data_IF_284646709317
#
_entry.id   IF_284646709317
#
_cell.length_a   1.000
_cell.length_b   1.000
_cell.length_c   1.000
_cell.angle_alpha   90.00
_cell.angle_beta   90.00
_cell.angle_gamma   90.00
#
_symmetry.space_group_name_H-M   'P 1'
#
loop_
_entity.id
_entity.type
_entity.pdbx_description
1 polymer ?
#
# COMPACT_ATOMS: atom_id res chain seq x y z
N UNK A 1 42.98 40.51 -52.13
CA UNK A 1 42.05 41.10 -51.88
C UNK A 1 42.14 40.85 -50.16
N UNK A 2 42.77 41.79 -49.34
CA UNK A 2 43.10 41.64 -48.01
C UNK A 2 41.90 41.35 -47.14
N UNK A 3 41.28 40.55 -46.37
CA UNK A 3 40.41 40.75 -45.71
C UNK A 3 40.98 41.21 -44.18
N UNK A 4 40.47 42.47 -44.02
CA UNK A 4 40.66 42.84 -42.50
C UNK A 4 39.98 42.12 -41.46
N UNK A 5 40.71 41.88 -40.41
CA UNK A 5 39.88 40.74 -39.27
C UNK A 5 40.74 42.05 -38.04
N UNK A 6 39.14 42.45 -38.46
CA UNK A 6 38.92 43.20 -36.84
C UNK A 6 38.81 42.51 -35.96
N UNK A 7 40.39 42.63 -35.08
CA UNK A 7 40.18 41.53 -33.74
C UNK A 7 39.64 42.77 -32.69
N UNK A 8 39.32 41.59 -31.95
CA UNK A 8 38.09 42.31 -30.64
C UNK A 8 38.74 43.36 -29.52
N UNK A 9 38.19 44.29 -29.25
CA UNK A 9 39.04 45.33 -28.37
C UNK A 9 39.17 44.43 -27.04
N UNK A 10 39.77 44.57 -26.32
CA UNK A 10 39.25 44.04 -24.67
C UNK A 10 38.76 44.47 -24.44
N UNK A 11 38.56 45.87 -24.01
CA UNK A 11 36.70 46.52 -23.44
C UNK A 11 36.06 45.82 -24.07
N UNK A 12 35.25 46.07 -25.36
CA UNK A 12 34.01 45.16 -25.82
C UNK A 12 33.76 43.73 -24.90
N UNK A 13 35.23 43.25 -25.28
CA UNK A 13 35.38 41.42 -24.16
C UNK A 13 34.79 41.87 -22.74
N UNK A 14 35.27 42.81 -22.07
CA UNK A 14 34.73 43.11 -20.77
C UNK A 14 33.32 43.89 -20.42
N UNK A 15 32.87 44.43 -21.65
CA UNK A 15 31.33 44.38 -21.91
C UNK A 15 30.89 43.22 -21.90
N UNK A 16 30.58 42.68 -22.50
CA UNK A 16 29.93 41.60 -23.17
C UNK A 16 29.74 40.89 -21.59
N UNK A 17 30.99 40.20 -21.18
CA UNK A 17 30.98 39.64 -19.74
C UNK A 17 30.38 40.41 -18.66
N UNK A 18 30.44 41.25 -18.50
CA UNK A 18 29.84 42.01 -17.50
C UNK A 18 28.30 42.30 -17.78
N UNK A 19 27.47 42.04 -19.10
CA UNK A 19 26.51 42.00 -19.24
C UNK A 19 25.74 40.48 -19.10
N UNK A 20 26.85 39.64 -19.64
CA UNK A 20 26.28 37.94 -19.40
C UNK A 20 26.44 37.74 -18.46
N UNK A 21 27.05 38.17 -16.67
CA UNK A 21 27.13 38.06 -15.88
C UNK A 21 25.86 38.64 -15.06
N UNK A 22 25.85 39.73 -14.94
CA UNK A 22 24.10 40.33 -14.90
C UNK A 22 23.49 39.43 -14.95
N UNK A 23 22.91 38.79 -16.42
CA UNK A 23 22.27 38.21 -16.69
C UNK A 23 22.03 37.25 -16.31
N UNK A 24 22.99 35.83 -15.90
CA UNK A 24 23.26 34.96 -15.55
C UNK A 24 23.19 34.71 -14.33
N UNK A 25 23.44 36.07 -13.01
CA UNK A 25 23.42 36.34 -11.80
C UNK A 25 21.70 36.50 -11.77
N UNK A 26 20.98 37.02 -12.57
CA UNK A 26 19.48 37.38 -12.40
C UNK A 26 18.77 36.32 -13.08
N UNK A 27 19.01 34.77 -13.62
CA UNK A 27 18.56 33.79 -14.04
C UNK A 27 18.82 32.62 -13.79
N UNK A 28 19.51 32.81 -12.54
CA UNK A 28 20.08 31.49 -11.48
C UNK A 28 18.99 31.22 -10.42
N UNK A 29 18.51 32.29 -9.88
CA UNK A 29 17.11 31.88 -8.71
C UNK A 29 16.69 31.02 -9.48
N UNK A 30 15.87 31.45 -10.68
CA UNK A 30 14.68 30.82 -11.11
C UNK A 30 15.05 29.12 -11.90
N UNK A 31 16.19 29.16 -12.36
CA UNK A 31 16.68 27.95 -12.89
C UNK A 31 16.79 26.80 -11.64
N UNK A 32 17.47 27.70 -10.65
CA UNK A 32 17.32 26.74 -9.25
C UNK A 32 15.89 26.10 -8.61
N UNK A 33 14.74 27.16 -8.69
CA UNK A 33 13.77 26.73 -8.36
C UNK A 33 12.96 25.71 -9.44
N UNK A 34 13.07 25.73 -10.72
CA UNK A 34 13.18 25.20 -11.83
C UNK A 34 13.42 23.40 -11.27
N UNK A 35 14.72 23.41 -11.28
CA UNK A 35 14.99 22.04 -10.99
C UNK A 35 14.52 21.61 -9.84
N UNK A 36 14.75 22.12 -8.66
CA UNK A 36 13.85 21.57 -7.17
C UNK A 36 12.06 21.15 -7.74
N UNK A 37 11.39 21.85 -8.27
CA UNK A 37 10.38 21.47 -8.38
C UNK A 37 9.63 20.63 -9.53
N UNK A 38 11.12 20.39 -10.51
CA UNK A 38 10.91 19.05 -11.26
C UNK A 38 11.46 17.84 -10.20
N UNK A 39 12.27 17.55 -9.88
CA UNK A 39 12.36 17.01 -8.46
C UNK A 39 11.16 16.33 -7.45
N UNK A 40 10.81 17.44 -7.44
CA UNK A 40 9.49 17.60 -6.33
C UNK A 40 8.21 16.63 -7.34
N UNK A 41 8.13 17.30 -8.54
CA UNK A 41 7.46 16.48 -9.34
C UNK A 41 7.42 14.79 -9.59
N UNK A 42 8.66 14.65 -9.90
CA UNK A 42 9.09 13.41 -10.29
C UNK A 42 8.95 12.82 -9.25
N UNK A 43 9.47 12.57 -8.35
CA UNK A 43 8.86 12.47 -6.70
C UNK A 43 7.25 11.87 -6.43
N UNK A 44 6.90 12.85 -6.68
CA UNK A 44 5.15 12.98 -6.25
C UNK A 44 5.09 11.86 -7.58
N UNK A 45 5.32 11.49 -8.10
CA UNK A 45 4.91 10.79 -9.93
C UNK A 45 5.03 9.20 -8.81
N UNK A 46 7.09 9.42 -8.59
CA UNK A 46 7.04 8.23 -8.35
C UNK A 46 6.19 7.39 -7.13
N UNK A 47 5.99 8.46 -6.05
CA UNK A 47 5.30 8.18 -4.75
C UNK A 47 4.22 7.12 -5.06
N UNK A 48 3.16 7.97 -6.05
CA UNK A 48 1.96 7.10 -6.81
C UNK A 48 1.78 5.73 -7.51
N UNK A 49 3.48 5.79 -8.42
CA UNK A 49 3.50 4.51 -9.09
C UNK A 49 3.61 3.40 -7.84
N UNK A 50 4.65 3.88 -6.77
CA UNK A 50 4.63 3.10 -5.14
C UNK A 50 3.54 2.60 -4.55
N UNK A 51 2.41 3.61 -4.66
CA UNK A 51 1.16 3.61 -4.21
C UNK A 51 0.47 2.63 -4.89
N UNK A 52 0.70 2.96 -6.18
CA UNK A 52 -0.21 1.52 -7.11
C UNK A 52 0.21 0.36 -7.26
N UNK A 53 1.52 -0.04 -7.22
CA UNK A 53 2.42 -1.24 -6.71
C UNK A 53 2.08 -1.97 -5.45
N UNK A 54 2.18 -1.08 -4.44
CA UNK A 54 1.55 -1.67 -3.16
C UNK A 54 0.25 -2.17 -2.84
N UNK A 55 -0.65 -1.63 -3.72
CA UNK A 55 -1.93 -1.97 -3.77
C UNK A 55 -2.06 -3.25 -4.70
N UNK A 56 -1.55 -3.63 -5.71
CA UNK A 56 -1.03 -4.45 -6.70
C UNK A 56 -0.63 -5.63 -6.02
N UNK A 57 0.39 -5.52 -5.28
CA UNK A 57 1.32 -7.02 -4.53
C UNK A 57 0.49 -7.37 -3.54
N UNK A 58 -0.63 -6.74 -2.73
CA UNK A 58 -1.59 -7.03 -1.82
C UNK A 58 -2.60 -8.31 -2.46
N UNK A 59 -2.99 -7.04 -3.41
CA UNK A 59 -4.46 -7.88 -4.19
C UNK A 59 -3.58 -9.42 -4.61
N UNK A 60 -2.23 -9.42 -5.54
CA UNK A 60 -1.37 -10.26 -6.35
C UNK A 60 -1.17 -11.67 -5.05
N UNK A 61 -0.60 -11.40 -3.91
CA UNK A 61 -0.05 -12.16 -3.12
C UNK A 61 -0.46 -12.14 -1.58
N UNK A 62 -1.43 -11.36 -1.68
CA UNK A 62 -2.84 -11.57 -0.26
C UNK A 62 -2.42 -11.12 0.58
N UNK A 63 -0.98 -10.50 0.62
CA UNK A 63 -0.14 -10.07 1.93
C UNK A 63 0.51 -8.57 1.64
N UNK A 64 0.73 -8.02 2.89
CA UNK A 64 1.35 -6.35 3.50
C UNK A 64 2.41 -6.80 3.97
N UNK A 65 3.29 -5.87 3.18
CA UNK A 65 4.25 -6.09 3.83
C UNK A 65 4.58 -5.04 5.35
N UNK A 66 6.02 -5.83 6.16
CA UNK A 66 6.05 -4.27 7.52
C UNK A 66 6.38 -3.19 6.85
N UNK A 67 6.33 -2.17 7.61
CA UNK A 67 7.12 -1.39 7.69
C UNK A 67 8.69 -1.09 7.12
N UNK A 68 9.37 -2.28 7.93
CA UNK A 68 10.68 -2.31 7.39
C UNK A 68 10.59 -2.26 6.06
N UNK A 69 12.01 -1.39 6.00
CA UNK A 69 12.69 -0.74 4.86
C UNK A 69 12.74 -2.08 3.85
N UNK A 70 13.74 -3.19 3.73
CA UNK A 70 13.95 -3.91 3.58
C UNK A 70 12.30 -5.05 2.91
N UNK A 71 11.90 -5.23 3.27
CA UNK A 71 10.36 -6.06 3.57
C UNK A 71 10.15 -4.91 2.06
N UNK A 72 8.87 -3.95 2.58
CA UNK A 72 8.79 -3.17 1.51
C UNK A 72 9.09 -3.27 0.43
N UNK A 73 10.72 -2.27 0.39
CA UNK A 73 10.98 -2.30 -0.83
C UNK A 73 11.23 -3.63 -1.78
N UNK A 74 11.50 -4.82 -0.73
CA UNK A 74 11.76 -6.23 -1.72
C UNK A 74 10.93 -6.42 -2.51
N UNK A 75 9.48 -6.46 -1.61
CA UNK A 75 8.35 -7.02 -1.83
C UNK A 75 7.57 -6.13 -2.94
N UNK A 76 8.15 -4.95 -3.10
CA UNK A 76 7.48 -4.06 -4.48
C UNK A 76 8.24 -4.74 -5.38
N UNK A 77 9.92 -4.52 -5.50
CA UNK A 77 10.44 -4.75 -6.49
C UNK A 77 10.06 -6.42 -7.14
N UNK A 78 9.21 -7.47 -6.09
CA UNK A 78 8.73 -8.45 -7.00
C UNK A 78 7.92 -8.48 -7.93
N UNK A 79 7.23 -7.45 -7.90
CA UNK A 79 6.05 -6.83 -9.05
C UNK A 79 6.42 -5.61 -10.20
N UNK A 80 7.36 -4.43 -9.84
CA UNK A 80 8.04 -3.60 -10.05
C UNK A 80 8.69 -4.13 -10.92
N UNK A 81 9.03 -3.19 -12.43
CA UNK A 81 10.37 -3.47 -13.38
C UNK A 81 11.60 -2.19 -12.54
N UNK A 82 11.18 -1.79 -11.63
CA UNK A 82 12.08 -0.98 -11.17
C UNK A 82 13.10 -1.47 -10.01
N UNK A 83 14.67 -1.32 -10.15
CA UNK A 83 15.26 -1.99 -9.05
C UNK A 83 14.96 -1.32 -7.94
N UNK A 84 15.38 -2.00 -6.57
CA UNK A 84 15.32 -1.99 -5.27
C UNK A 84 15.73 -0.73 -4.69
N UNK A 85 16.61 -0.37 -5.35
CA UNK A 85 17.11 1.48 -4.98
C UNK A 85 16.41 2.61 -5.52
N UNK A 86 15.82 2.27 -6.58
CA UNK A 86 15.21 3.22 -6.77
C UNK A 86 13.26 2.94 -6.12
N UNK A 87 13.23 1.83 -5.80
CA UNK A 87 12.29 2.03 -5.06
C UNK A 87 12.28 2.57 -3.44
N UNK A 88 13.78 2.17 -2.75
CA UNK A 88 13.75 2.67 -1.37
C UNK A 88 14.06 3.87 -1.27
N UNK A 89 14.68 4.33 -1.89
CA UNK A 89 15.17 5.99 -2.48
C UNK A 89 14.97 6.72 -3.40
N UNK A 90 14.69 8.01 -3.21
CA UNK A 90 14.42 8.63 -4.31
C UNK A 90 15.41 9.40 -5.22
N UNK A 91 15.13 10.30 -6.32
CA UNK A 91 16.01 10.53 -7.51
C UNK A 91 17.71 11.50 -6.69
N UNK A 92 17.07 11.87 -5.41
CA UNK A 92 18.54 11.93 -4.95
C UNK A 92 19.26 11.41 -4.17
N UNK A 93 19.05 10.45 -4.21
CA UNK A 93 19.50 8.97 -3.37
C UNK A 93 19.61 8.97 -1.99
N UNK A 94 17.62 9.94 -1.22
CA UNK A 94 17.45 10.07 -0.22
C UNK A 94 16.66 8.58 0.19
N UNK A 95 17.14 8.13 1.31
CA UNK A 95 15.82 6.96 2.10
C UNK A 95 14.26 7.58 2.44
N UNK A 96 13.25 6.80 1.51
CA UNK A 96 12.10 7.01 1.83
C UNK A 96 11.49 5.88 2.76
N UNK A 97 10.21 6.02 3.42
CA UNK A 97 10.07 5.60 4.65
C UNK A 97 8.35 4.68 4.76
N UNK A 98 7.82 3.70 4.51
CA UNK A 98 6.33 3.22 4.77
C UNK A 98 6.30 3.28 6.42
N UNK A 99 4.96 4.35 6.47
CA UNK A 99 4.76 4.14 7.78
C UNK A 99 3.02 3.89 7.64
N UNK A 100 2.57 2.77 8.58
CA UNK A 100 1.50 2.30 8.73
C UNK A 100 0.82 3.27 10.44
N UNK A 101 -0.73 2.76 10.07
CA UNK A 101 -1.22 3.34 11.02
C UNK A 101 -1.26 2.28 12.31
N UNK A 102 -0.44 2.80 13.65
CA UNK A 102 -0.44 1.82 14.80
C UNK A 102 -1.73 1.18 15.49
N UNK A 103 -2.75 1.30 14.69
CA UNK A 103 -4.27 1.01 14.85
C UNK A 103 -4.69 0.11 13.96
N UNK A 104 -4.00 -0.23 12.87
CA UNK A 104 -4.22 -1.13 11.63
C UNK A 104 -5.02 -1.40 11.98
N UNK A 105 -5.08 -2.69 12.92
CA UNK A 105 -5.50 -4.26 12.54
C UNK A 105 -6.49 -4.33 13.98
N UNK A 106 -6.44 -3.15 14.95
CA UNK A 106 -7.35 -3.10 16.45
C UNK A 106 -7.13 -1.89 16.68
N UNK A 107 -7.69 -1.10 17.77
CA UNK A 107 -7.62 -0.68 18.06
C UNK A 107 -6.52 -0.18 19.22
N UNK A 108 -5.93 -1.15 19.48
CA UNK A 108 -4.51 -1.03 20.48
C UNK A 108 -3.31 -1.18 19.37
N UNK A 109 -2.62 0.49 19.29
CA UNK A 109 -1.64 0.76 19.16
C UNK A 109 -0.41 -0.19 19.12
N UNK A 110 0.13 -0.94 17.72
CA UNK A 110 0.67 -1.44 17.59
C UNK A 110 1.94 -1.35 16.35
N UNK A 111 3.33 -1.87 16.14
CA UNK A 111 4.08 -1.73 14.89
C UNK A 111 3.15 -2.79 14.16
N UNK A 112 2.99 -2.19 12.79
CA UNK A 112 2.45 -3.28 12.08
C UNK A 112 3.20 -4.08 11.52
N UNK A 113 2.95 -5.63 12.00
CA UNK A 113 4.00 -6.83 11.59
C UNK A 113 3.64 -6.93 10.17
N UNK A 114 2.84 -6.25 9.16
CA UNK A 114 2.72 -6.92 7.83
C UNK A 114 1.75 -7.79 8.26
N UNK A 115 1.44 -8.39 6.97
CA UNK A 115 -0.21 -9.60 6.63
C UNK A 115 0.16 -10.34 5.88
N UNK A 116 -0.28 -11.42 6.50
CA UNK A 116 0.16 -12.65 5.35
C UNK A 116 -1.33 -13.29 5.62
N UNK A 117 -2.34 -12.93 4.75
CA UNK A 117 -3.35 -13.88 4.38
C UNK A 117 -3.63 -15.38 4.39
N UNK A 118 -4.01 -15.61 5.82
CA UNK A 118 -4.53 -17.46 5.53
C UNK A 118 -6.06 -18.01 5.74
N UNK A 119 -6.18 -17.53 6.78
CA UNK A 119 -7.46 -17.92 7.13
C UNK A 119 -8.78 -16.78 6.93
N UNK A 120 -8.38 -15.27 6.54
CA UNK A 120 -8.99 -14.21 6.77
C UNK A 120 -8.75 -13.82 8.13
N UNK A 121 -8.85 -12.44 8.51
CA UNK A 121 -9.02 -11.69 9.85
C UNK A 121 -10.04 -11.89 10.48
N UNK A 122 -10.06 -12.20 11.62
CA UNK A 122 -11.25 -12.29 12.55
C UNK A 122 -12.50 -11.36 13.07
N UNK A 123 -11.50 -10.04 12.93
CA UNK A 123 -11.73 -8.98 13.42
C UNK A 123 -11.51 -7.90 11.85
N UNK A 124 -12.27 -6.81 11.83
CA UNK A 124 -12.53 -5.91 11.06
C UNK A 124 -11.19 -4.92 11.00
N UNK A 125 -9.70 -5.01 9.85
CA UNK A 125 -9.15 -3.82 10.20
C UNK A 125 -9.71 -2.06 10.67
N UNK A 126 -9.15 -1.64 11.74
CA UNK A 126 -9.68 -0.83 12.77
C UNK A 126 -9.65 0.29 11.92
N UNK A 127 -8.42 0.26 11.29
CA UNK A 127 -7.80 1.75 10.60
C UNK A 127 -6.39 1.57 9.02
N UNK A 128 -6.96 0.97 8.19
CA UNK A 128 -6.28 0.22 7.47
C UNK A 128 -5.64 1.50 6.49
N UNK A 129 -4.61 1.88 6.94
CA UNK A 129 -4.33 3.49 6.54
C UNK A 129 -2.32 3.37 6.44
N UNK A 130 -1.95 3.00 5.42
CA UNK A 130 -0.19 3.98 4.86
C UNK A 130 0.10 4.96 4.97
N UNK A 131 1.19 5.50 4.58
CA UNK A 131 1.73 6.58 3.82
C UNK A 131 3.39 6.01 3.64
N UNK A 132 3.31 6.84 2.15
CA UNK A 132 4.83 6.81 1.81
C UNK A 132 5.06 7.63 1.86
N UNK A 133 6.13 8.34 2.79
CA UNK A 133 7.16 9.79 3.21
C UNK A 133 8.35 9.88 2.40
N UNK A 134 8.51 11.09 1.78
CA UNK A 134 10.01 11.20 1.10
C UNK A 134 10.23 12.75 1.42
N UNK A 135 11.77 12.61 1.79
CA UNK A 135 12.59 13.88 1.84
C UNK A 135 13.51 14.03 0.63
N UNK A 136 13.12 15.26 -0.22
CA UNK A 136 14.23 15.65 -0.98
C UNK A 136 15.06 16.12 -0.35
N UNK A 137 16.20 16.10 1.09
CA UNK A 137 17.33 16.75 1.05
C UNK A 137 17.91 16.19 2.26
N UNK A 138 17.01 15.33 2.83
CA UNK A 138 17.51 14.20 3.71
C UNK A 138 17.16 12.19 3.85
N UNK A 139 17.78 11.54 3.98
CA UNK A 139 16.97 10.42 4.64
C UNK A 139 16.14 10.60 5.98
N UNK A 140 14.98 10.07 5.87
CA UNK A 140 13.68 9.42 6.67
C UNK A 140 14.16 8.65 7.14
N UNK A 141 14.10 8.67 8.92
CA UNK A 141 14.28 7.86 9.83
C UNK A 141 13.00 7.62 10.55
N UNK A 142 12.48 6.40 11.71
CA UNK A 142 11.51 6.89 12.45
C UNK A 142 10.04 5.90 11.75
N UNK A 143 9.50 4.71 11.32
CA UNK A 143 8.38 4.27 10.70
C UNK A 143 7.86 4.14 11.97
N UNK A 144 8.06 3.86 13.09
CA UNK A 144 7.27 3.88 14.50
C UNK A 144 6.90 5.04 15.33
N UNK A 145 5.37 6.01 14.45
CA UNK A 145 4.77 6.80 14.96
C UNK A 145 3.97 6.27 15.79
N UNK A 146 3.75 6.81 17.11
CA UNK A 146 1.90 7.14 17.37
C UNK A 146 0.91 6.90 17.09
N UNK A 147 -0.07 6.62 17.05
CA UNK A 147 -1.47 7.08 16.47
C UNK A 147 -1.65 8.58 16.26
N UNK A 148 -1.81 8.96 17.31
CA UNK A 148 -1.58 10.71 17.37
C UNK A 148 -0.73 11.34 16.46
N UNK A 149 0.43 10.89 16.44
CA UNK A 149 1.39 11.37 15.52
C UNK A 149 1.10 10.88 13.85
N UNK A 150 0.45 9.58 13.60
CA UNK A 150 0.22 9.08 12.38
C UNK A 150 -0.97 10.15 11.97
N UNK A 151 -1.73 9.87 12.78
CA UNK A 151 -2.99 11.23 12.61
C UNK A 151 -2.68 12.49 11.98
N UNK A 152 -1.43 12.74 12.59
CA UNK A 152 -0.92 14.32 12.96
C UNK A 152 -0.87 14.59 11.41
N UNK A 153 0.05 13.55 10.90
CA UNK A 153 0.97 13.31 9.20
C UNK A 153 -0.25 13.27 8.34
N UNK A 154 -0.98 12.86 8.65
CA UNK A 154 -2.36 12.41 7.65
C UNK A 154 -3.22 13.32 7.31
N UNK A 155 -3.12 14.50 7.93
CA UNK A 155 -4.32 15.29 8.77
C UNK A 155 -3.72 16.47 8.01
N UNK A 156 -2.29 16.81 7.89
CA UNK A 156 -1.11 17.77 8.16
C UNK A 156 -1.66 18.83 8.69
N UNK A 157 -1.94 18.35 10.16
CA UNK A 157 -1.98 18.89 11.23
C UNK A 157 -0.46 19.85 12.02
N UNK A 158 -0.90 21.28 12.23
CA UNK A 158 -0.04 21.66 13.29
C UNK A 158 0.66 20.95 13.70
N UNK A 159 1.91 20.58 13.94
CA UNK A 159 2.84 19.94 14.69
C UNK A 159 2.78 18.62 14.33
N UNK A 160 2.90 18.01 12.77
CA UNK A 160 3.11 16.93 12.69
C UNK A 160 4.55 17.06 12.31
N UNK A 161 4.58 15.51 12.99
CA UNK A 161 6.11 15.01 12.61
C UNK A 161 6.74 15.55 11.06
N UNK A 162 6.02 15.56 10.09
CA UNK A 162 6.10 15.48 8.58
C UNK A 162 4.86 16.17 8.26
N UNK A 163 5.48 17.21 7.28
CA UNK A 163 4.44 17.91 6.86
C UNK A 163 4.53 18.46 4.99
N UNK A 164 4.18 18.40 4.32
CA UNK A 164 4.46 18.14 2.64
C UNK A 164 4.85 19.48 2.79
N UNK A 165 6.17 19.54 2.09
CA UNK A 165 6.46 20.48 1.36
C UNK A 165 7.06 20.87 -0.19
N UNK A 166 7.85 21.62 -0.67
CA UNK A 166 8.35 21.54 -1.61
C UNK A 166 9.63 20.62 -1.79
N UNK A 167 10.11 19.91 -0.52
CA UNK A 167 11.48 19.24 -0.75
C UNK A 167 10.72 17.91 0.25
N UNK A 168 9.72 17.81 0.94
CA UNK A 168 8.88 16.43 1.78
C UNK A 168 7.56 16.56 1.06
N UNK A 169 7.32 15.15 0.42
CA UNK A 169 6.44 14.61 -0.36
C UNK A 169 5.54 13.08 0.02
N UNK A 170 4.41 13.48 0.31
CA UNK A 170 3.55 12.25 1.16
C UNK A 170 2.49 11.39 0.31
N UNK A 171 2.48 10.64 0.01
CA UNK A 171 1.62 9.55 -0.80
C UNK A 171 0.38 8.78 0.20
N UNK A 172 -0.12 8.94 0.08
CA UNK A 172 -1.96 8.39 1.22
C UNK A 172 -1.68 6.90 0.63
N UNK A 173 -2.04 5.76 1.02
CA UNK A 173 -2.64 4.52 0.62
C UNK A 173 -3.98 4.30 1.75
N UNK A 174 -5.14 4.21 1.29
CA UNK A 174 -5.95 3.59 1.74
C UNK A 174 -6.29 2.19 1.63
N UNK A 175 -6.17 1.31 2.66
CA UNK A 175 -6.63 -0.30 2.67
C UNK A 175 -7.98 -0.37 2.73
N UNK A 176 -8.68 0.30 2.90
CA UNK A 176 -9.89 0.00 3.94
C UNK A 176 -11.21 -1.09 2.73
N UNK A 177 -10.80 -0.29 0.75
CA UNK A 177 -11.41 -1.07 0.29
C UNK A 177 -11.20 -2.17 -0.23
N UNK A 178 -10.12 -2.40 -0.14
CA UNK A 178 -9.47 -4.11 0.00
C UNK A 178 -9.64 -5.22 0.48
N UNK A 179 -10.77 -4.91 1.77
CA UNK A 179 -11.48 -5.59 2.97
C UNK A 179 -12.91 -5.65 2.65
N UNK A 180 -13.03 -7.62 2.58
CA UNK A 180 -14.34 -7.35 2.13
C UNK A 180 -14.92 -8.65 3.59
N UNK A 181 -15.86 -7.86 4.17
CA UNK A 181 -16.52 -8.99 5.13
C UNK A 181 -17.14 -10.60 4.63
N UNK A 182 -17.14 -11.56 4.78
CA UNK A 182 -17.61 -12.57 4.81
C UNK A 182 -17.90 -13.94 5.56
N UNK A 183 -18.96 -13.90 5.27
CA UNK A 183 -20.11 -14.14 6.71
C UNK A 183 -20.15 -15.90 6.29
N UNK A 184 -19.73 -17.08 7.04
CA UNK A 184 -20.30 -18.27 6.21
C UNK A 184 -20.77 -18.55 7.44
N UNK A 185 -22.17 -19.52 7.51
CA UNK A 185 -23.00 -20.21 7.83
C UNK A 185 -23.47 -21.52 7.79
N UNK A 186 -23.68 -22.77 8.96
CA UNK A 186 -23.66 -23.75 8.51
C UNK A 186 -24.88 -24.39 8.96
N UNK A 187 -26.31 -25.04 8.58
CA UNK A 187 -27.07 -25.58 8.91
C UNK A 187 -27.00 -26.71 9.62
N UNK A 188 -25.81 -27.76 8.85
CA UNK A 188 -25.15 -29.06 8.96
C UNK A 188 -25.10 -29.24 10.90
N UNK A 189 -25.54 -30.15 11.05
CA UNK A 189 -25.18 -30.76 12.15
C UNK A 189 -23.49 -31.44 12.66
N UNK A 190 -23.19 -31.61 11.09
CA UNK A 190 -21.41 -31.10 11.19
C UNK A 190 -21.07 -30.42 10.76
N UNK A 191 -19.38 -30.42 10.72
CA UNK A 191 -18.93 -28.90 10.63
C UNK A 191 -18.71 -29.49 8.84
N UNK A 192 -18.61 -28.07 8.12
CA UNK A 192 -18.22 -27.92 6.86
C UNK A 192 -16.69 -27.14 6.93
N UNK A 193 -16.09 -27.02 6.01
CA UNK A 193 -15.10 -26.38 5.68
C UNK A 193 -14.93 -25.14 4.31
N UNK A 194 -14.12 -24.14 4.74
CA UNK A 194 -13.33 -23.31 4.03
C UNK A 194 -12.07 -23.32 3.60
N UNK A 195 -11.42 -22.51 2.58
CA UNK A 195 -9.90 -21.92 2.03
C UNK A 195 -10.11 -20.97 1.71
N UNK A 196 -8.89 -20.64 1.76
CA UNK A 196 -8.85 -18.88 0.97
C UNK A 196 -7.37 -19.08 0.18
N UNK A 197 -7.09 -18.93 -1.25
CA UNK A 197 -6.33 -19.31 -2.02
C UNK A 197 -6.00 -20.66 -1.92
N UNK A 198 -4.51 -20.85 -1.78
CA UNK A 198 -4.09 -22.30 -1.29
C UNK A 198 -3.78 -22.52 0.00
N UNK A 199 -4.45 -22.12 1.05
CA UNK A 199 -4.35 -22.10 2.37
C UNK A 199 -4.95 -23.22 3.13
N UNK A 200 -4.47 -23.40 4.44
CA UNK A 200 -5.48 -24.55 5.23
C UNK A 200 -6.59 -24.51 5.48
N UNK A 201 -7.29 -25.59 5.07
CA UNK A 201 -8.84 -25.76 5.48
C UNK A 201 -8.94 -25.43 6.94
N UNK A 202 -10.15 -24.67 7.14
CA UNK A 202 -10.34 -24.32 8.56
C UNK A 202 -12.09 -24.52 8.31
N UNK A 203 -12.45 -24.71 10.15
CA UNK A 203 -13.91 -25.26 10.17
C UNK A 203 -14.89 -24.20 9.94
N UNK A 204 -15.93 -25.06 9.27
CA UNK A 204 -17.27 -23.55 9.11
C UNK A 204 -17.98 -24.90 10.79
N UNK A 205 -17.97 -24.00 12.43
CA UNK A 205 -18.59 -24.93 12.81
C UNK A 205 -20.12 -25.56 12.84
N UNK A 206 -20.44 -26.10 13.30
CA UNK A 206 -21.68 -27.15 13.36
C UNK A 206 -23.17 -26.15 13.63
N UNK A 207 -23.82 -26.52 13.19
CA UNK A 207 -25.07 -26.21 14.33
C UNK A 207 -25.42 -26.41 15.37
N UNK A 208 -25.38 -25.21 16.52
CA UNK A 208 -26.13 -25.71 18.12
C UNK A 208 -26.97 -25.79 18.45
N UNK A 209 -28.03 -26.38 18.73
CA UNK A 209 -29.35 -26.14 18.70
C UNK A 209 -30.27 -25.88 18.01
N UNK A 210 -30.77 -24.38 17.91
CA UNK A 210 -31.77 -23.77 16.83
C UNK A 210 -30.82 -22.99 15.79
N UNK A 211 -29.43 -22.62 16.76
CA UNK A 211 -28.73 -21.25 16.27
C UNK A 211 -27.44 -22.33 15.06
N UNK A 212 -27.65 -21.57 13.60
CA UNK A 212 -26.78 -21.85 12.47
C UNK A 212 -25.49 -22.12 12.95
N UNK A 213 -24.18 -22.88 12.89
CA UNK A 213 -23.09 -22.75 13.56
C UNK A 213 -22.68 -21.09 12.15
N UNK A 214 -21.70 -20.23 12.78
CA UNK A 214 -20.90 -19.36 11.50
C UNK A 214 -19.89 -19.04 12.22
N UNK A 215 -18.87 -18.13 10.83
CA UNK A 215 -17.69 -18.16 10.90
C UNK A 215 -17.31 -16.42 10.21
N UNK A 216 -17.39 -15.63 11.03
CA UNK A 216 -16.94 -14.08 10.17
C UNK A 216 -15.45 -13.91 9.79
N UNK A 217 -15.42 -13.48 8.74
CA UNK A 217 -13.82 -13.31 8.47
C UNK A 217 -13.73 -12.37 7.45
N UNK A 218 -12.69 -11.32 7.72
CA UNK A 218 -12.61 -10.31 6.88
C UNK A 218 -11.01 -10.67 5.99
N UNK A 219 -11.63 -10.42 4.30
CA UNK A 219 -10.66 -10.98 3.22
C UNK A 219 -10.05 -10.14 2.67
N UNK A 220 -8.53 -10.24 2.44
CA UNK A 220 -8.50 -8.92 1.05
C UNK A 220 -9.50 -9.29 -0.24
N UNK A 221 -9.37 -8.39 -1.12
CA UNK A 221 -10.46 -8.09 -2.37
C UNK A 221 -9.27 -9.28 -3.25
N UNK A 222 -10.45 -10.09 -4.49
CA UNK A 222 -9.98 -11.31 -5.06
C UNK A 222 -9.82 -12.16 -4.61
N UNK A 223 -9.89 -12.61 -3.46
CA UNK A 223 -9.74 -13.76 -3.01
C UNK A 223 -10.17 -14.83 -3.37
N UNK A 224 -9.76 -15.79 -3.44
CA UNK A 224 -10.28 -17.49 -3.79
C UNK A 224 -10.80 -17.52 -2.22
N UNK A 225 -12.38 -18.25 -2.75
CA UNK A 225 -12.65 -18.83 -1.75
C UNK A 225 -13.21 -20.09 -2.41
N UNK A 226 -12.54 -21.19 -1.07
CA UNK A 226 -13.05 -22.51 -1.71
C UNK A 226 -13.76 -23.27 -0.49
N UNK A 227 -14.76 -23.83 -0.87
CA UNK A 227 -16.14 -24.26 0.28
C UNK A 227 -15.81 -25.81 0.39
N UNK A 228 -16.41 -26.71 1.23
CA UNK A 228 -15.83 -27.89 1.18
C UNK A 228 -17.35 -28.14 1.95
N UNK A 229 -17.56 -29.30 1.60
CA UNK A 229 -18.81 -30.08 2.30
C UNK A 229 -18.21 -30.35 3.33
N UNK A 230 -19.30 -31.16 4.20
CA UNK A 230 -19.45 -31.70 5.53
C UNK A 230 -18.71 -33.47 5.08
N UNK A 231 -18.06 -34.14 5.94
CA UNK A 231 -17.89 -33.31 7.46
C UNK A 231 -16.33 -32.84 7.27
N UNK A 232 -15.77 -31.61 8.15
CA UNK A 232 -14.58 -31.15 8.10
C UNK A 232 -13.47 -32.04 8.28
N UNK A 233 -12.34 -31.67 7.30
CA UNK A 233 -11.42 -32.71 7.13
C UNK A 233 -11.03 -33.53 6.19
N UNK A 234 -12.53 -34.18 5.80
CA UNK A 234 -12.50 -35.45 4.61
C UNK A 234 -13.10 -34.55 3.49
N UNK A 235 -13.96 -33.57 3.36
CA UNK A 235 -14.67 -32.73 2.74
C UNK A 235 -14.02 -32.95 1.22
N UNK A 236 -14.78 -32.89 0.79
CA UNK A 236 -14.13 -32.60 -1.34
C UNK A 236 -14.88 -31.03 -1.57
N UNK A 237 -14.12 -30.28 -2.40
CA UNK A 237 -14.57 -29.55 -2.66
C UNK A 237 -15.48 -29.30 -3.58
N UNK A 238 -17.18 -28.44 -2.96
CA UNK A 238 -17.93 -28.53 -3.70
C UNK A 238 -18.03 -26.95 -4.41
N UNK A 239 -17.47 -26.14 -4.20
CA UNK A 239 -17.70 -24.63 -4.77
C UNK A 239 -16.50 -23.81 -4.42
N UNK A 240 -16.21 -22.85 -5.33
CA UNK A 240 -15.36 -21.76 -5.37
C UNK A 240 -15.96 -20.57 -5.87
N UNK A 241 -15.58 -19.34 -5.11
CA UNK A 241 -15.63 -17.96 -5.42
C UNK A 241 -14.72 -17.16 -5.53
N UNK A 242 -14.89 -15.95 -6.24
CA UNK A 242 -13.82 -14.71 -6.18
C UNK A 242 -14.59 -13.70 -5.13
N UNK A 243 -13.91 -13.55 -3.81
CA UNK A 243 -14.25 -12.27 -3.12
C UNK A 243 -14.09 -10.96 -3.33
N UNK A 244 -14.91 -10.21 -4.26
CA UNK A 244 -14.96 -9.19 -4.63
C UNK A 244 -16.00 -8.07 -4.36
N UNK A 245 -16.54 -8.44 -3.10
CA UNK A 245 -17.01 -7.65 -1.99
C UNK A 245 -17.59 -8.48 -0.88
N UNK A 246 -18.50 -7.74 -0.09
CA UNK A 246 -18.94 -8.21 1.11
C UNK A 246 -19.93 -9.17 1.14
N UNK A 247 -20.18 -10.56 1.05
CA UNK A 247 -20.62 -11.34 1.03
C UNK A 247 -21.05 -12.35 1.92
N UNK A 248 -22.37 -13.30 1.97
CA UNK A 248 -22.78 -14.30 2.52
C UNK A 248 -22.05 -15.60 2.05
N UNK A 249 -22.20 -16.79 2.24
CA UNK A 249 -22.65 -17.96 2.33
C UNK A 249 -23.46 -18.81 3.21
N UNK A 250 -24.42 -19.71 2.47
CA UNK A 250 -24.89 -20.43 3.61
C UNK A 250 -24.60 -21.94 3.17
N UNK A 251 -24.31 -23.40 4.39
CA UNK A 251 -24.33 -24.38 3.87
C UNK A 251 -25.82 -24.97 4.53
N UNK A 252 -26.58 -25.14 3.76
CA UNK A 252 -28.01 -25.54 3.85
C UNK A 252 -28.76 -27.15 3.16
N UNK A 253 -29.96 -27.42 3.56
CA UNK A 253 -30.07 -28.69 2.85
C UNK A 253 -31.25 -28.06 1.72
N UNK A 254 -31.20 -28.69 0.38
CA UNK A 254 -31.85 -28.01 -0.43
C UNK A 254 -33.41 -28.40 -1.08
N UNK A 255 -33.36 -30.02 0.18
CA UNK A 255 -34.55 -30.98 -0.12
C UNK A 255 -34.02 -32.14 -0.76
N UNK A 256 -32.54 -32.03 -1.47
CA UNK A 256 -32.23 -33.27 -1.93
C UNK A 256 -30.31 -33.49 -1.02
N UNK A 257 -29.86 -32.91 -0.93
CA UNK A 257 -28.40 -32.49 -0.65
C UNK A 257 -28.26 -31.33 -0.09
N UNK A 258 -26.94 -31.47 0.78
CA UNK A 258 -26.06 -30.32 1.77
C UNK A 258 -25.34 -29.34 0.72
N UNK A 259 -25.67 -28.39 0.93
CA UNK A 259 -25.18 -27.79 -0.40
C UNK A 259 -24.59 -25.96 0.22
N UNK A 260 -23.66 -25.43 -0.49
CA UNK A 260 -23.37 -24.15 -0.11
C UNK A 260 -24.26 -22.69 -1.48
N UNK A 261 -24.56 -22.49 -0.66
CA UNK A 261 -25.54 -21.18 -1.87
C UNK A 261 -25.05 -19.96 -0.95
N UNK A 262 -25.31 -19.45 -2.10
CA UNK A 262 -25.42 -17.28 -1.93
C UNK A 262 -26.78 -16.61 -1.96
N UNK A 263 -26.86 -16.79 -0.58
CA UNK A 263 -28.49 -15.88 -0.34
C UNK A 263 -28.17 -14.52 -0.84
#
# INVERSE_FOLDING_TARGET
>A
MSRSQRGFSLLEMIAVLAIASILAGALAPSLVRGIKKSYASAEEQSLRTLSSSLKEYVLERKRIPSSTLSDWSGKLAEISSEAPGKISQNERGFTRILVFDPTFLSSTPAVFPGLTQSLGLTNQPHSPRAMFVSDLTRNLTGTNVSSSQFDAIWAQASGALYTESDDLKIERVNFAPLFHRVLLTNQNTTESGYSLESGPIAPVPAKSGTLDGSVERFIISETKLDLFEDPFSSASLQTSDLVNGSTTYRYEFNGTSWNWTRP
#
